data_IF_413812614116
#
_entry.id   IF_413812614116
#
_cell.length_a   1.000
_cell.length_b   1.000
_cell.length_c   1.000
_cell.angle_alpha   90.00
_cell.angle_beta   90.00
_cell.angle_gamma   90.00
#
_symmetry.space_group_name_H-M   'P 1'
#
loop_
_entity.id
_entity.type
_entity.pdbx_description
1 polymer ?
#
# COMPACT_ATOMS: atom_id res chain seq x y z
N UNK A 1 -22.15 27.89 -3.61
CA UNK A 1 -21.49 26.63 -3.67
C UNK A 1 -20.35 26.44 -3.28
N UNK A 2 -19.52 26.29 -2.30
CA UNK A 2 -17.58 25.40 -2.23
C UNK A 2 -17.51 24.80 -3.08
N UNK A 3 -16.94 24.87 -4.18
CA UNK A 3 -16.13 24.08 -5.05
C UNK A 3 -15.66 23.33 -4.21
N UNK A 4 -15.40 22.12 -3.11
CA UNK A 4 -14.57 21.26 -2.95
C UNK A 4 -13.32 21.27 -4.26
N UNK A 5 -12.20 21.52 -3.94
CA UNK A 5 -11.16 20.89 -4.84
C UNK A 5 -11.07 19.68 -4.94
N UNK A 6 -10.76 19.07 -6.30
CA UNK A 6 -10.04 18.07 -6.22
C UNK A 6 -9.35 17.58 -5.43
N UNK A 7 -8.89 16.97 -4.05
CA UNK A 7 -8.33 16.53 -3.09
C UNK A 7 -7.92 15.22 -3.90
N UNK A 8 -6.44 14.79 -3.72
CA UNK A 8 -6.05 13.36 -4.10
C UNK A 8 -5.83 12.91 -2.30
N UNK A 9 -6.98 11.90 -1.78
CA UNK A 9 -6.79 11.70 -0.51
C UNK A 9 -5.58 10.41 -0.73
N UNK A 10 -5.06 9.85 0.55
CA UNK A 10 -4.81 8.29 0.18
C UNK A 10 -5.74 7.09 0.17
N UNK A 11 -5.32 6.19 -0.78
CA UNK A 11 -5.74 5.15 -1.00
C UNK A 11 -5.71 4.23 -0.24
N UNK A 12 -4.97 3.75 0.82
CA UNK A 12 -4.67 3.75 1.80
C UNK A 12 -5.68 3.89 3.36
N UNK A 13 -6.10 2.76 3.89
CA UNK A 13 -7.15 3.19 4.91
C UNK A 13 -6.63 1.92 5.94
N UNK A 14 -6.21 2.46 7.31
CA UNK A 14 -6.41 1.47 8.12
C UNK A 14 -7.72 0.81 8.93
N UNK A 15 -8.53 1.59 8.40
CA UNK A 15 -10.11 0.95 8.62
C UNK A 15 -10.33 -0.14 7.45
N UNK A 16 -10.56 -1.39 8.17
CA UNK A 16 -10.55 -2.65 6.99
C UNK A 16 -12.75 -2.54 6.69
N UNK A 17 -12.21 -3.11 5.60
CA UNK A 17 -13.50 -3.51 5.30
C UNK A 17 -14.41 -5.07 5.16
N UNK A 18 -15.18 -5.61 6.50
CA UNK A 18 -15.24 -6.65 6.79
C UNK A 18 -16.39 -7.11 5.51
N UNK A 19 -16.30 -8.66 5.10
CA UNK A 19 -17.00 -9.20 3.99
C UNK A 19 -17.39 -10.32 5.09
N UNK A 20 -18.42 -10.98 4.72
CA UNK A 20 -19.00 -11.82 5.14
C UNK A 20 -19.51 -13.18 4.35
N UNK A 21 -19.14 -14.26 4.56
CA UNK A 21 -19.27 -15.62 3.57
C UNK A 21 -20.36 -16.42 3.79
N UNK A 22 -21.31 -16.84 3.67
CA UNK A 22 -22.27 -17.43 3.82
C UNK A 22 -22.55 -18.71 3.37
N UNK A 23 -22.42 -20.14 3.82
CA UNK A 23 -22.58 -21.26 3.09
C UNK A 23 -24.18 -21.70 3.27
N UNK A 24 -25.01 -21.16 3.39
CA UNK A 24 -26.47 -21.46 3.94
C UNK A 24 -27.37 -22.16 2.26
N UNK A 25 -26.54 -21.78 1.02
CA UNK A 25 -27.11 -22.18 0.17
C UNK A 25 -26.41 -23.69 -0.49
N UNK A 26 -25.16 -23.60 0.37
CA UNK A 26 -24.86 -25.17 -0.37
C UNK A 26 -23.64 -25.45 1.09
N UNK A 27 -23.69 -26.30 1.90
CA UNK A 27 -23.33 -26.19 3.25
C UNK A 27 -21.98 -27.03 2.85
N UNK A 28 -22.27 -27.80 1.84
CA UNK A 28 -20.86 -28.72 1.00
C UNK A 28 -19.89 -27.93 0.69
N UNK A 29 -19.65 -27.06 0.11
CA UNK A 29 -19.60 -26.07 -1.03
C UNK A 29 -18.16 -25.52 -0.11
N UNK A 30 -16.70 -26.11 -1.13
CA UNK A 30 -15.70 -25.43 -0.81
C UNK A 30 -15.39 -23.44 -0.26
N UNK A 31 -15.22 -22.70 0.31
CA UNK A 31 -14.52 -21.66 0.19
C UNK A 31 -13.69 -21.08 -1.53
N UNK A 32 -12.64 -22.13 -1.74
CA UNK A 32 -11.95 -22.10 -2.74
C UNK A 32 -10.86 -21.20 -2.69
N UNK A 33 -10.38 -21.40 -1.21
CA UNK A 33 -9.20 -20.08 -1.21
C UNK A 33 -8.10 -21.21 -0.62
N UNK A 34 -6.60 -21.00 -0.95
CA UNK A 34 -5.74 -21.59 0.04
C UNK A 34 -5.23 -20.71 1.45
N UNK A 35 -5.07 -20.96 2.86
CA UNK A 35 -4.64 -20.06 3.64
C UNK A 35 -3.29 -19.87 3.71
N UNK A 36 -2.82 -19.18 4.44
CA UNK A 36 -1.37 -18.63 5.14
C UNK A 36 -1.49 -18.87 6.38
N UNK A 37 -0.93 -19.50 7.40
CA UNK A 37 -1.21 -19.29 8.68
C UNK A 37 0.10 -18.47 9.07
N UNK A 38 -0.51 -18.01 10.04
CA UNK A 38 0.36 -16.23 10.55
C UNK A 38 0.74 -16.54 12.07
N UNK A 39 0.92 -18.10 12.75
CA UNK A 39 0.86 -18.20 13.87
C UNK A 39 2.03 -18.70 14.58
N UNK A 40 3.49 -18.42 13.83
CA UNK A 40 4.87 -18.87 13.68
C UNK A 40 5.29 -17.54 15.09
N UNK A 41 4.91 -17.32 15.36
CA UNK A 41 5.50 -16.45 16.75
C UNK A 41 7.14 -15.00 16.09
N UNK A 42 6.67 -14.98 14.96
CA UNK A 42 7.67 -14.42 14.23
C UNK A 42 7.25 -12.49 14.61
N UNK A 43 8.24 -12.34 14.44
CA UNK A 43 8.18 -10.64 14.52
C UNK A 43 7.59 -9.80 13.17
N UNK A 44 7.44 -10.35 12.31
CA UNK A 44 6.96 -9.77 11.13
C UNK A 44 5.37 -9.79 11.43
N UNK A 45 4.73 -10.57 12.05
CA UNK A 45 3.53 -10.98 12.28
C UNK A 45 2.77 -10.24 13.20
N UNK A 46 3.66 -8.97 13.98
CA UNK A 46 2.98 -8.63 15.41
C UNK A 46 2.11 -7.47 14.69
N UNK A 47 1.47 -6.90 14.12
CA UNK A 47 -0.01 -6.87 13.36
C UNK A 47 -0.53 -7.47 12.86
N UNK A 48 -0.54 -8.41 12.27
CA UNK A 48 -1.63 -9.69 11.76
C UNK A 48 -3.06 -9.44 12.21
N UNK A 49 -4.07 -9.47 11.77
CA UNK A 49 -5.14 -9.58 12.30
C UNK A 49 -5.95 -11.00 12.06
N UNK A 50 -5.35 -11.80 13.23
CA UNK A 50 -5.82 -13.09 13.20
C UNK A 50 -5.00 -13.87 12.82
N UNK A 51 -5.37 -15.15 12.50
CA UNK A 51 -3.85 -16.21 12.64
C UNK A 51 -4.38 -16.76 11.04
N UNK A 52 -5.19 -16.66 10.53
CA UNK A 52 -5.31 -17.07 8.49
C UNK A 52 -5.91 -15.85 7.62
N UNK A 53 -5.14 -15.78 7.02
CA UNK A 53 -5.25 -14.96 5.54
C UNK A 53 -5.18 -15.68 4.27
N UNK A 54 -6.12 -15.11 3.60
CA UNK A 54 -5.90 -15.69 2.13
C UNK A 54 -4.75 -15.70 1.28
N UNK A 55 -4.17 -16.78 0.75
CA UNK A 55 -2.94 -16.70 0.20
C UNK A 55 -2.80 -16.82 -1.53
N UNK A 56 -3.96 -17.57 -1.93
CA UNK A 56 -4.33 -17.57 -2.84
C UNK A 56 -6.13 -18.13 -3.32
N UNK A 57 -6.72 -17.33 -3.99
CA UNK A 57 -8.20 -17.49 -4.86
C UNK A 57 -7.96 -18.74 -5.83
N UNK A 58 -9.14 -20.11 -5.68
CA UNK A 58 -8.22 -21.15 -6.74
C UNK A 58 -9.46 -20.07 -7.70
N UNK A 59 -8.42 -20.77 -9.02
CA UNK A 59 -9.29 -20.27 -10.52
C UNK A 59 -10.20 -21.33 -11.00
N UNK A 60 -10.42 -22.30 -10.55
CA UNK A 60 -11.58 -23.54 -10.73
C UNK A 60 -12.71 -23.05 -10.29
N UNK A 61 -14.15 -22.65 -11.45
CA UNK A 61 -15.43 -22.07 -11.16
C UNK A 61 -15.13 -20.79 -10.45
N UNK A 62 -16.58 -20.77 -10.49
CA UNK A 62 -17.26 -19.69 -10.00
C UNK A 62 -17.52 -20.13 -7.94
N UNK A 63 -16.44 -20.26 -6.90
CA UNK A 63 -16.43 -20.42 -5.96
C UNK A 63 -16.99 -19.66 -4.93
N UNK A 64 -17.12 -20.19 -3.50
CA UNK A 64 -18.08 -19.12 -3.01
C UNK A 64 -16.96 -17.47 -2.55
N UNK A 65 -16.22 -17.75 -2.31
CA UNK A 65 -15.27 -16.76 -2.25
C UNK A 65 -15.11 -16.13 -3.43
N UNK A 66 -15.25 -16.21 -4.46
CA UNK A 66 -15.26 -15.91 -5.67
C UNK A 66 -16.74 -15.24 -5.53
N UNK A 67 -17.50 -15.27 -5.56
CA UNK A 67 -18.82 -14.54 -5.48
C UNK A 67 -19.14 -13.48 -4.59
N UNK A 68 -18.53 -14.21 -2.98
CA UNK A 68 -18.32 -13.05 -2.22
C UNK A 68 -17.73 -12.27 -2.70
N UNK A 69 -16.76 -11.97 -3.34
CA UNK A 69 -15.37 -10.79 -3.40
C UNK A 69 -14.25 -10.63 -2.61
N UNK A 70 -14.16 -12.43 -2.26
CA UNK A 70 -12.60 -12.32 -1.13
C UNK A 70 -11.43 -12.55 -2.12
N UNK A 71 -10.64 -11.54 -1.91
CA UNK A 71 -9.11 -11.43 -2.53
C UNK A 71 -8.15 -11.87 -1.23
N UNK A 72 -6.93 -12.14 -2.41
CA UNK A 72 -5.35 -12.07 -1.47
C UNK A 72 -5.41 -11.20 -0.92
N UNK A 73 -4.59 -11.37 0.85
CA UNK A 73 -4.60 -11.09 1.74
C UNK A 73 -5.46 -10.14 2.27
N UNK A 74 -6.60 -10.29 2.15
CA UNK A 74 -8.02 -10.89 3.26
C UNK A 74 -7.87 -11.58 4.66
N UNK A 75 -8.01 -11.39 5.48
CA UNK A 75 -7.56 -12.11 6.82
C UNK A 75 -9.04 -12.53 7.45
N UNK A 76 -9.01 -14.09 8.00
CA UNK A 76 -10.20 -14.30 8.79
C UNK A 76 -10.00 -13.78 10.27
N UNK A 77 -11.21 -13.42 10.25
CA UNK A 77 -11.32 -12.96 11.92
C UNK A 77 -12.48 -13.52 12.86
N UNK A 78 -13.50 -14.00 12.35
CA UNK A 78 -14.47 -14.51 12.67
C UNK A 78 -15.22 -15.86 11.96
N UNK A 79 -15.65 -16.68 12.64
CA UNK A 79 -16.32 -17.93 12.45
C UNK A 79 -17.35 -18.37 12.89
N UNK A 80 -19.09 -17.93 12.32
CA UNK A 80 -20.05 -17.74 13.37
C UNK A 80 -20.35 -17.42 14.83
N UNK A 81 -19.84 -15.58 14.35
CA UNK A 81 -19.51 -15.05 14.90
C UNK A 81 -18.74 -14.77 16.24
N UNK A 82 -18.13 -16.21 16.57
CA UNK A 82 -16.84 -16.21 17.07
C UNK A 82 -15.41 -15.94 16.69
N UNK A 83 -14.62 -14.69 17.02
CA UNK A 83 -13.57 -14.24 17.00
C UNK A 83 -12.43 -15.01 16.88
N UNK A 84 -11.66 -14.39 16.09
CA UNK A 84 -10.19 -15.40 15.86
C UNK A 84 -8.88 -14.21 15.66
N UNK A 85 -8.72 -13.37 16.41
CA UNK A 85 -7.92 -12.29 16.65
C UNK A 85 -6.75 -12.25 17.08
N UNK A 86 -5.74 -12.32 16.61
CA UNK A 86 -4.17 -12.58 17.09
C UNK A 86 -4.13 -10.85 17.76
N UNK A 87 -3.79 -11.09 19.66
CA UNK A 87 -3.57 -9.59 20.33
C UNK A 87 -1.75 -9.76 19.73
N UNK A 88 -0.99 -9.01 19.48
CA UNK A 88 0.66 -8.50 19.53
C UNK A 88 1.10 -9.76 20.77
N UNK A 89 1.58 -10.86 20.91
CA UNK A 89 2.47 -11.81 22.05
C UNK A 89 2.71 -11.28 22.77
N UNK A 90 3.21 -9.90 23.23
CA UNK A 90 4.09 -9.16 23.96
C UNK A 90 3.66 -8.31 25.16
N UNK A 91 2.55 -7.85 25.07
CA UNK A 91 1.88 -7.41 26.25
C UNK A 91 1.53 -8.05 27.10
N UNK A 92 1.40 -7.97 28.37
CA UNK A 92 0.91 -8.61 29.67
C UNK A 92 -0.64 -8.19 29.26
N UNK A 93 -1.66 -9.06 29.64
CA UNK A 93 -3.19 -8.41 29.42
C UNK A 93 -3.20 -7.52 30.49
N UNK A 94 -2.14 -7.22 31.71
CA UNK A 94 -2.72 -5.99 32.52
C UNK A 94 -1.91 -5.00 32.37
N UNK A 95 -0.84 -5.01 30.74
CA UNK A 95 -0.27 -4.02 29.96
C UNK A 95 -0.70 -3.43 29.21
N UNK A 96 -2.19 -4.33 28.62
CA UNK A 96 -3.19 -3.60 27.23
C UNK A 96 -3.61 -2.71 27.79
N UNK A 97 -3.37 -1.76 28.24
CA UNK A 97 -4.49 -0.71 28.41
C UNK A 97 -5.87 -0.49 27.41
N UNK A 98 -6.69 -0.48 27.77
CA UNK A 98 -7.63 -0.41 26.74
C UNK A 98 -7.70 1.38 26.06
N UNK A 99 -7.11 1.39 25.08
CA UNK A 99 -6.84 2.35 24.07
C UNK A 99 -8.48 3.25 23.67
N UNK A 100 -9.29 2.87 23.93
CA UNK A 100 -10.93 3.39 23.91
C UNK A 100 -11.35 3.96 25.13
N UNK A 101 -10.67 3.65 25.98
CA UNK A 101 -10.61 4.32 27.34
C UNK A 101 -10.00 5.75 27.30
N UNK A 102 -9.38 5.88 26.88
CA UNK A 102 -8.77 7.60 26.49
C UNK A 102 -8.87 8.53 25.82
N UNK A 103 -10.05 7.87 24.08
CA UNK A 103 -10.18 8.54 23.09
C UNK A 103 -11.39 9.53 23.41
N UNK A 104 -12.40 9.19 24.74
CA UNK A 104 -13.13 10.07 25.10
C UNK A 104 -12.41 11.67 25.66
N UNK A 105 -11.22 11.72 25.88
CA UNK A 105 -10.58 12.68 25.71
C UNK A 105 -9.55 13.54 25.22
N UNK A 106 -9.20 13.26 24.04
CA UNK A 106 -9.01 14.97 23.30
C UNK A 106 -9.74 15.28 22.71
N UNK A 107 -10.90 16.25 23.80
CA UNK A 107 -11.49 17.08 23.38
C UNK A 107 -10.36 17.97 23.21
N UNK A 108 -9.67 18.81 22.06
CA UNK A 108 -9.02 20.33 21.49
C UNK A 108 -9.59 20.95 22.81
N UNK A 109 -8.47 21.44 23.79
CA UNK A 109 -8.66 22.50 24.92
C UNK A 109 -9.06 24.11 23.94
N UNK A 110 -10.04 23.90 23.86
CA UNK A 110 -10.99 25.31 23.72
C UNK A 110 -11.28 25.63 24.93
N UNK A 111 -10.67 26.17 25.83
CA UNK A 111 -11.28 27.31 27.12
C UNK A 111 -12.53 27.14 27.36
N UNK A 112 -12.52 27.16 28.60
CA UNK A 112 -13.52 27.53 29.75
C UNK A 112 -15.10 26.85 29.22
N UNK A 113 -15.33 26.32 29.81
CA UNK A 113 -17.14 26.41 30.32
C UNK A 113 -17.27 25.21 31.58
N UNK A 114 -17.35 25.91 32.65
CA UNK A 114 -17.84 24.99 33.64
C UNK A 114 -18.69 24.10 33.57
N UNK A 115 -18.72 22.73 33.59
CA UNK A 115 -20.29 22.05 33.50
C UNK A 115 -20.10 20.39 35.05
N UNK A 116 -20.14 21.19 36.07
CA UNK A 116 -20.68 20.13 36.71
C UNK A 116 -22.08 19.40 36.76
N UNK A 117 -22.02 18.65 35.58
CA UNK A 117 -23.15 17.84 35.32
C UNK A 117 -23.26 16.16 35.02
N UNK A 118 -21.86 15.55 35.12
CA UNK A 118 -21.04 14.65 34.63
C UNK A 118 -21.21 13.90 36.12
N UNK A 119 -22.44 13.26 36.82
CA UNK A 119 -22.51 12.33 37.89
C UNK A 119 -23.19 12.12 37.62
N UNK A 120 -24.38 11.86 36.55
CA UNK A 120 -25.75 10.84 36.15
C UNK A 120 -25.84 9.78 35.08
N UNK A 121 -24.07 10.40 34.44
CA UNK A 121 -24.43 8.74 33.28
C UNK A 121 -24.68 7.71 34.05
N UNK A 122 -26.11 6.85 33.78
CA UNK A 122 -26.51 5.90 34.69
C UNK A 122 -25.62 4.57 35.03
N UNK A 123 -25.27 4.38 36.15
CA UNK A 123 -24.87 3.18 35.95
C UNK A 123 -25.18 1.59 35.16
N UNK A 124 -26.51 1.76 34.66
CA UNK A 124 -26.85 0.77 33.77
C UNK A 124 -26.34 0.72 32.55
N UNK A 125 -26.15 1.81 32.00
CA UNK A 125 -25.29 2.04 30.48
C UNK A 125 -23.93 1.61 30.85
N UNK A 126 -23.39 1.52 31.97
CA UNK A 126 -21.92 1.17 32.19
C UNK A 126 -21.73 -0.64 32.37
N UNK A 127 -23.15 -1.00 32.61
CA UNK A 127 -23.14 -2.33 32.95
C UNK A 127 -23.24 -3.29 31.62
N UNK A 128 -24.55 -2.64 30.75
CA UNK A 128 -24.51 -3.45 29.48
C UNK A 128 -23.29 -3.13 28.48
N UNK A 129 -22.64 -2.01 28.75
CA UNK A 129 -21.04 -1.58 27.97
C UNK A 129 -20.33 -2.50 28.48
N UNK A 130 -19.67 -3.04 29.80
CA UNK A 130 -18.92 -3.78 29.98
C UNK A 130 -19.52 -5.11 29.71
N UNK A 131 -20.86 -6.15 30.14
CA UNK A 131 -21.40 -7.09 29.45
C UNK A 131 -20.77 -7.75 27.73
N UNK A 132 -21.08 -6.45 27.09
CA UNK A 132 -20.74 -6.43 25.47
C UNK A 132 -19.32 -6.31 25.29
N UNK A 133 -18.13 -5.72 26.41
CA UNK A 133 -17.20 -5.73 26.14
C UNK A 133 -16.38 -7.11 26.64
N UNK A 134 -17.03 -7.76 27.68
CA UNK A 134 -16.57 -8.95 28.28
C UNK A 134 -17.01 -9.80 27.03
N UNK A 135 -18.53 -9.82 26.50
CA UNK A 135 -18.47 -10.88 25.55
C UNK A 135 -17.73 -10.45 24.21
N UNK A 136 -17.70 -9.71 23.69
CA UNK A 136 -16.47 -9.01 23.00
C UNK A 136 -15.32 -10.02 23.10
N UNK A 137 -14.63 -9.91 24.18
CA UNK A 137 -13.40 -10.47 24.54
C UNK A 137 -13.59 -11.90 25.25
N UNK A 138 -14.75 -12.79 25.07
CA UNK A 138 -14.71 -14.13 25.19
C UNK A 138 -14.94 -14.67 23.86
N UNK A 139 -15.09 -13.91 22.95
CA UNK A 139 -15.52 -13.90 21.47
C UNK A 139 -14.03 -14.45 21.09
N UNK A 140 -12.68 -14.34 21.58
CA UNK A 140 -11.41 -14.32 21.00
C UNK A 140 -10.76 -15.28 21.72
N UNK A 141 -10.47 -15.99 20.69
CA UNK A 141 -9.24 -17.22 21.12
C UNK A 141 -8.53 -17.44 21.26
N UNK A 142 -7.77 -17.51 22.63
CA UNK A 142 -6.25 -17.34 22.77
C UNK A 142 -5.35 -18.31 23.30
N UNK A 143 -4.50 -18.53 22.24
CA UNK A 143 -3.97 -20.16 22.66
C UNK A 143 -2.68 -19.26 22.97
N UNK A 144 -1.88 -20.64 24.20
CA UNK A 144 -0.66 -20.14 24.75
C UNK A 144 0.67 -20.47 23.89
N UNK A 145 0.48 -21.76 23.22
CA UNK A 145 1.44 -21.99 22.07
C UNK A 145 1.60 -21.89 20.71
N UNK A 146 2.46 -21.37 19.78
CA UNK A 146 2.49 -21.39 18.54
C UNK A 146 1.71 -21.66 17.57
N UNK A 147 0.88 -21.75 16.99
CA UNK A 147 0.10 -22.60 16.26
C UNK A 147 -1.29 -23.29 16.92
N UNK A 148 -1.14 -23.31 18.21
CA UNK A 148 -2.52 -24.11 18.39
C UNK A 148 -3.92 -23.11 18.23
N UNK A 149 -3.75 -21.85 18.11
CA UNK A 149 -5.09 -21.07 17.56
C UNK A 149 -5.30 -21.30 16.08
N UNK A 150 -4.68 -21.51 15.06
CA UNK A 150 -4.45 -22.06 13.73
C UNK A 150 -5.40 -23.28 13.69
N UNK A 151 -5.26 -24.26 14.46
CA UNK A 151 -5.69 -25.57 14.69
C UNK A 151 -6.86 -25.37 15.28
N UNK A 152 -7.52 -24.46 16.51
CA UNK A 152 -8.24 -24.13 16.89
C UNK A 152 -9.67 -23.91 15.55
N UNK A 153 -9.37 -22.46 14.97
CA UNK A 153 -9.61 -21.93 14.17
C UNK A 153 -10.16 -23.23 13.02
N UNK A 154 -9.42 -24.06 12.56
CA UNK A 154 -9.68 -25.16 11.12
C UNK A 154 -10.38 -26.57 12.12
N UNK A 155 -10.24 -26.65 13.54
CA UNK A 155 -11.51 -27.46 14.15
C UNK A 155 -12.79 -26.83 14.18
N UNK A 156 -12.70 -25.41 14.69
CA UNK A 156 -14.35 -24.99 14.66
C UNK A 156 -14.74 -25.00 13.53
N UNK A 157 -14.08 -24.46 12.07
CA UNK A 157 -14.72 -25.08 10.98
C UNK A 157 -14.87 -25.97 10.56
N UNK A 158 -14.15 -27.03 10.66
CA UNK A 158 -14.79 -28.30 10.77
C UNK A 158 -15.88 -29.13 11.80
N UNK A 159 -16.03 -28.59 12.78
CA UNK A 159 -17.24 -28.67 13.67
C UNK A 159 -18.47 -28.03 13.29
N UNK A 160 -18.33 -27.13 13.09
CA UNK A 160 -19.74 -26.21 12.07
C UNK A 160 -20.17 -26.68 10.76
N UNK A 161 -19.12 -27.08 9.93
CA UNK A 161 -19.24 -27.62 8.82
C UNK A 161 -20.33 -29.39 8.71
N UNK A 162 -19.57 -29.71 10.23
CA UNK A 162 -20.79 -30.96 10.43
C UNK A 162 -22.13 -31.13 11.01
N UNK A 163 -22.30 -29.61 11.58
CA UNK A 163 -23.34 -28.99 12.48
C UNK A 163 -24.32 -29.15 11.22
N UNK A 164 -25.78 -29.08 11.18
CA UNK A 164 -26.89 -28.41 10.42
C UNK A 164 -26.94 -26.94 10.32
N UNK A 165 -26.64 -25.90 11.35
CA UNK A 165 -26.41 -24.74 11.20
C UNK A 165 -24.77 -24.26 9.82
N UNK A 166 -25.28 -23.59 9.28
CA UNK A 166 -24.59 -22.68 8.06
C UNK A 166 -23.41 -22.30 8.63
N UNK A 167 -22.17 -22.81 8.09
CA UNK A 167 -20.69 -21.70 8.29
C UNK A 167 -21.27 -20.64 7.16
N UNK A 168 -20.38 -19.57 8.64
CA UNK A 168 -20.57 -18.26 8.33
C UNK A 168 -19.38 -17.83 8.84
N UNK A 169 -18.11 -16.93 7.87
CA UNK A 169 -16.70 -16.77 7.82
C UNK A 169 -16.65 -15.58 7.70
N UNK A 170 -16.17 -14.32 8.30
CA UNK A 170 -15.75 -13.04 8.35
C UNK A 170 -14.98 -12.52 8.17
N UNK A 171 -14.51 -12.27 7.50
CA UNK A 171 -13.13 -11.74 6.58
C UNK A 171 -13.30 -9.94 6.59
N UNK A 172 -11.53 -9.70 7.02
CA UNK A 172 -11.28 -8.21 7.12
C UNK A 172 -10.48 -8.04 6.00
N UNK A 173 -10.77 -7.37 5.22
CA UNK A 173 -9.94 -6.43 4.15
C UNK A 173 -9.21 -5.44 4.29
N UNK A 174 -7.81 -5.27 4.28
CA UNK A 174 -6.73 -4.15 4.86
C UNK A 174 -6.23 -3.54 3.24
N UNK A 175 -5.87 -2.53 2.91
CA UNK A 175 -5.21 -1.72 2.26
C UNK A 175 -3.87 -2.18 1.93
N UNK A 176 -3.38 -1.83 0.97
CA UNK A 176 -2.04 -1.94 1.04
C UNK A 176 -1.08 -1.16 2.12
N UNK A 177 -1.20 -0.17 2.58
CA UNK A 177 -0.21 0.32 3.73
C UNK A 177 -0.83 0.36 5.12
N UNK A 178 -1.88 0.00 5.24
CA UNK A 178 -2.34 -0.26 6.70
C UNK A 178 -1.20 -1.15 7.53
N UNK A 179 -1.17 -0.41 8.24
CA UNK A 179 -0.15 -1.39 9.42
C UNK A 179 0.10 -2.79 9.35
N UNK A 180 -0.76 -3.65 9.41
CA UNK A 180 -0.88 -5.31 9.06
C UNK A 180 -0.23 -5.28 7.63
N UNK A 181 -0.50 -4.54 6.75
CA UNK A 181 0.48 -4.99 5.72
C UNK A 181 1.93 -4.21 5.21
N UNK A 182 1.78 -3.24 5.75
CA UNK A 182 3.19 -2.51 5.74
C UNK A 182 4.18 -2.68 6.75
N UNK A 183 4.05 -3.10 7.98
CA UNK A 183 4.72 -3.71 9.28
C UNK A 183 5.94 -4.28 8.32
N UNK A 184 5.84 -5.72 7.97
CA UNK A 184 6.49 -6.29 6.61
C UNK A 184 8.00 -5.66 5.79
N UNK A 185 7.45 -4.63 5.31
CA UNK A 185 8.34 -3.52 4.42
C UNK A 185 8.99 -3.29 5.39
N UNK A 186 8.39 -2.35 6.22
CA UNK A 186 9.32 -1.55 7.12
C UNK A 186 10.08 -2.25 7.99
N UNK A 187 9.92 -3.19 8.52
CA UNK A 187 10.56 -4.35 9.28
C UNK A 187 11.90 -4.88 8.37
N UNK A 188 11.31 -5.51 7.30
CA UNK A 188 12.57 -6.09 5.99
C UNK A 188 13.66 -5.03 5.74
N UNK A 189 13.07 -2.97 5.35
CA UNK A 189 13.99 -2.26 5.08
C UNK A 189 14.66 -2.04 6.06
N UNK A 190 14.69 -2.18 7.36
CA UNK A 190 15.85 -1.72 8.57
C UNK A 190 16.27 -3.46 9.55
N UNK A 191 16.18 -4.55 7.89
CA UNK A 191 16.81 -6.12 8.57
C UNK A 191 16.45 -6.83 9.67
N UNK A 192 15.32 -6.52 9.92
CA UNK A 192 14.13 -6.98 10.91
C UNK A 192 15.05 -6.57 12.24
N UNK A 193 15.18 -5.46 12.10
CA UNK A 193 15.51 -4.12 13.56
C UNK A 193 14.04 -3.36 13.82
N UNK A 194 13.41 -4.19 15.30
CA UNK A 194 12.21 -4.12 15.28
C UNK A 194 12.00 -2.63 15.76
N UNK A 195 12.57 -1.48 16.84
CA UNK A 195 12.80 -0.31 17.16
C UNK A 195 13.39 0.73 15.84
N UNK A 196 13.81 0.20 14.71
CA UNK A 196 14.30 1.36 14.26
C UNK A 196 13.03 1.00 12.77
N UNK A 197 12.28 0.16 12.95
CA UNK A 197 11.37 0.01 11.52
C UNK A 197 9.83 0.50 12.32
N UNK A 198 9.61 0.21 14.10
CA UNK A 198 8.62 1.64 14.50
C UNK A 198 9.10 2.94 14.34
N UNK A 199 9.90 2.84 14.55
CA UNK A 199 10.60 4.91 14.39
C UNK A 199 10.21 5.54 12.97
N UNK A 200 10.62 4.12 12.20
CA UNK A 200 10.54 4.40 10.43
C UNK A 200 8.88 4.25 10.04
N UNK A 201 7.73 3.40 10.42
CA UNK A 201 6.60 3.82 10.46
C UNK A 201 6.30 5.07 11.09
N UNK A 202 6.18 5.21 12.46
CA UNK A 202 5.95 6.54 12.94
C UNK A 202 6.31 7.95 12.29
N UNK A 203 7.21 7.36 12.07
CA UNK A 203 7.79 9.11 10.77
C UNK A 203 6.71 9.28 9.53
N UNK A 204 6.72 7.91 9.07
CA UNK A 204 5.59 7.53 7.47
C UNK A 204 4.40 7.69 8.12
N UNK A 205 3.56 7.70 8.78
CA UNK A 205 2.46 8.04 9.47
C UNK A 205 2.42 9.23 9.47
N UNK A 206 3.22 10.42 10.43
CA UNK A 206 3.48 11.77 10.05
C UNK A 206 3.08 12.27 9.03
N UNK A 207 4.29 12.22 8.36
CA UNK A 207 4.00 11.97 6.85
C UNK A 207 3.18 12.24 5.73
N UNK A 208 2.70 11.24 5.54
CA UNK A 208 1.12 10.65 5.53
C UNK A 208 0.18 11.71 6.14
N UNK A 209 -0.04 11.85 7.11
CA UNK A 209 -1.06 13.27 7.88
C UNK A 209 -0.80 14.73 7.01
N UNK A 210 0.70 14.76 7.00
CA UNK A 210 1.10 16.25 6.49
C UNK A 210 0.73 16.71 5.49
N UNK A 211 1.12 15.30 4.04
CA UNK A 211 1.56 14.68 2.68
C UNK A 211 0.14 14.97 2.16
N UNK A 212 -0.48 14.43 2.43
CA UNK A 212 -2.38 14.08 1.93
C UNK A 212 -3.58 14.96 2.58
N UNK A 213 -4.35 15.74 2.30
CA UNK A 213 -4.80 15.77 0.94
C UNK A 213 -3.93 16.21 0.10
N UNK A 214 -3.24 15.41 -1.14
CA UNK A 214 -2.77 16.40 -2.35
C UNK A 214 -3.76 17.25 -3.16
N UNK A 215 -3.58 18.47 -3.47
CA UNK A 215 -3.71 19.56 -3.93
C UNK A 215 -3.64 19.31 -5.66
N UNK A 216 -4.68 18.58 -6.22
CA UNK A 216 -4.41 18.20 -7.39
C UNK A 216 -4.68 19.51 -8.64
N UNK A 217 -5.10 20.46 -7.84
CA UNK A 217 -5.52 21.67 -8.52
C UNK A 217 -4.24 22.70 -8.70
N UNK A 218 -3.48 22.84 -7.65
CA UNK A 218 -2.08 23.88 -8.13
C UNK A 218 -1.50 23.77 -9.49
N UNK A 219 -1.55 24.63 -10.30
CA UNK A 219 -0.55 25.13 -11.45
C UNK A 219 0.48 24.34 -11.46
N UNK A 220 1.42 24.58 -10.85
CA UNK A 220 2.61 23.09 -11.08
C UNK A 220 2.39 21.90 -11.47
N UNK A 221 1.73 21.01 -10.33
CA UNK A 221 1.20 19.81 -10.37
C UNK A 221 0.65 19.93 -11.61
N UNK A 222 -0.32 20.41 -12.33
CA UNK A 222 -1.11 20.45 -13.36
C UNK A 222 -0.21 20.06 -14.47
N UNK A 223 0.82 21.13 -14.21
CA UNK A 223 1.69 21.39 -15.76
C UNK A 223 2.39 20.05 -15.97
N UNK A 224 2.75 19.51 -14.19
CA UNK A 224 3.47 18.28 -14.68
C UNK A 224 2.36 17.34 -15.31
N UNK A 225 1.49 17.26 -14.62
CA UNK A 225 -0.14 16.24 -14.71
C UNK A 225 -0.10 15.80 -16.72
N UNK A 226 -0.86 17.43 -16.63
CA UNK A 226 -0.73 18.32 -18.21
C UNK A 226 0.27 17.50 -19.44
N UNK A 227 1.31 17.71 -18.93
CA UNK A 227 2.69 17.37 -19.97
C UNK A 227 2.67 15.52 -20.01
N UNK A 228 2.42 15.11 -19.13
CA UNK A 228 2.61 13.23 -18.41
C UNK A 228 3.80 13.58 -18.63
N UNK A 229 4.55 14.33 -17.73
CA UNK A 229 6.00 14.60 -17.37
C UNK A 229 6.14 13.38 -16.37
N UNK A 230 5.18 13.10 -15.70
CA UNK A 230 4.73 11.97 -14.74
C UNK A 230 3.76 11.00 -15.10
N UNK A 231 3.69 9.83 -15.74
CA UNK A 231 1.94 8.84 -15.12
C UNK A 231 2.55 7.48 -15.06
N UNK A 232 1.09 6.83 -15.60
CA UNK A 232 1.43 5.85 -15.05
C UNK A 232 1.61 4.61 -16.50
N UNK A 233 2.02 3.40 -16.44
CA UNK A 233 1.53 2.67 -17.66
C UNK A 233 1.50 1.54 -16.82
N UNK A 234 0.09 1.50 -17.68
CA UNK A 234 -0.42 -0.37 -17.49
C UNK A 234 -0.97 -1.36 -18.76
N UNK A 235 0.14 -2.00 -19.04
CA UNK A 235 0.05 -2.96 -19.79
C UNK A 235 -1.02 -4.42 -19.40
N UNK A 236 -2.44 -3.89 -19.19
CA UNK A 236 -3.13 -3.98 -18.32
C UNK A 236 -3.28 -6.10 -19.20
N UNK A 237 -2.78 -6.18 -19.82
CA UNK A 237 -3.07 -7.95 -20.50
C UNK A 237 -2.15 -9.14 -20.01
N UNK A 238 -1.56 -8.62 -19.14
CA UNK A 238 -0.86 -9.71 -18.56
C UNK A 238 -0.82 -9.76 -16.94
N UNK A 239 -0.86 -10.30 -16.04
CA UNK A 239 -1.22 -10.57 -15.16
C UNK A 239 0.41 -10.60 -14.50
N UNK A 240 1.28 -11.00 -15.01
CA UNK A 240 2.66 -10.94 -14.43
C UNK A 240 3.40 -9.77 -14.86
N UNK A 241 2.81 -8.69 -15.46
CA UNK A 241 3.73 -7.39 -15.62
C UNK A 241 3.30 -6.82 -14.41
N UNK A 242 4.12 -6.09 -13.90
CA UNK A 242 4.55 -5.06 -13.30
C UNK A 242 3.92 -3.69 -13.43
N UNK A 243 3.05 -3.25 -13.55
CA UNK A 243 2.45 -1.49 -14.09
C UNK A 243 3.59 -0.89 -13.38
N UNK A 244 4.27 0.53 -14.24
CA UNK A 244 5.37 1.26 -14.02
C UNK A 244 4.83 2.43 -13.81
N UNK A 245 5.66 3.54 -12.57
CA UNK A 245 5.56 4.98 -13.22
C UNK A 245 7.04 5.34 -14.21
N UNK A 246 5.99 6.00 -14.92
CA UNK A 246 6.98 6.64 -15.91
C UNK A 246 7.42 7.57 -15.83
N UNK A 247 8.27 8.25 -16.05
CA UNK A 247 9.01 9.78 -16.21
C UNK A 247 9.74 9.98 -17.33
N UNK A 248 9.40 10.94 -18.38
CA UNK A 248 9.79 11.30 -18.91
C UNK A 248 10.46 13.15 -18.59
N UNK A 249 11.80 12.25 -18.82
CA UNK A 249 12.91 13.69 -18.21
C UNK A 249 13.27 14.88 -19.34
N UNK A 250 13.19 14.27 -20.67
CA UNK A 250 12.89 15.78 -21.58
C UNK A 250 11.90 16.37 -21.74
N UNK A 251 10.39 16.36 -20.88
CA UNK A 251 9.28 17.10 -20.73
C UNK A 251 9.56 17.74 -19.10
N UNK A 252 10.04 16.84 -18.31
CA UNK A 252 10.52 17.50 -16.94
C UNK A 252 11.50 19.19 -17.37
N UNK A 253 12.54 18.48 -18.43
CA UNK A 253 13.62 19.89 -18.78
C UNK A 253 13.25 20.75 -19.62
N UNK A 254 12.32 20.32 -20.05
CA UNK A 254 10.87 21.45 -20.70
C UNK A 254 10.36 22.19 -20.13
N UNK A 255 9.64 21.58 -18.79
CA UNK A 255 8.56 22.58 -17.98
C UNK A 255 9.45 23.65 -16.72
N UNK A 256 11.16 23.19 -17.31
CA UNK A 256 11.82 24.41 -16.81
C UNK A 256 11.76 25.48 -17.46
N UNK A 257 11.50 26.78 -16.57
CA UNK A 257 11.89 28.38 -17.04
C UNK A 257 13.10 28.73 -16.69
N UNK A 258 14.00 28.90 -17.78
CA UNK A 258 15.65 29.52 -17.99
C UNK A 258 15.70 30.09 -16.86
N UNK A 259 15.12 30.55 -15.82
CA UNK A 259 15.87 30.96 -14.48
C UNK A 259 15.46 30.47 -13.47
N UNK A 260 15.31 29.00 -13.06
CA UNK A 260 14.45 27.95 -12.28
C UNK A 260 15.76 27.08 -11.45
N UNK A 261 17.02 27.65 -11.90
CA UNK A 261 18.02 26.33 -11.23
C UNK A 261 17.85 26.20 -9.66
N UNK A 262 17.35 27.05 -8.68
CA UNK A 262 16.77 27.07 -7.00
C UNK A 262 15.15 26.50 -6.91
N UNK A 263 14.38 26.27 -8.00
CA UNK A 263 12.81 26.54 -7.76
C UNK A 263 12.75 25.00 -6.85
N UNK A 264 12.19 24.61 -5.50
CA UNK A 264 12.46 23.66 -5.23
C UNK A 264 10.58 22.95 -5.26
N UNK A 265 9.92 24.32 -5.96
CA UNK A 265 8.79 23.90 -6.46
C UNK A 265 8.35 23.16 -6.97
N UNK A 266 9.58 22.80 -8.36
CA UNK A 266 8.98 22.02 -9.43
C UNK A 266 9.19 20.59 -8.92
N UNK A 267 10.50 20.18 -8.35
CA UNK A 267 10.57 19.22 -7.38
C UNK A 267 9.66 18.06 -6.53
N UNK A 268 9.06 19.44 -5.80
CA UNK A 268 8.09 19.30 -4.81
C UNK A 268 6.71 18.83 -5.99
N UNK A 269 6.04 19.48 -6.46
CA UNK A 269 5.33 19.11 -7.81
C UNK A 269 5.41 17.80 -8.15
N UNK A 270 6.57 17.51 -9.09
CA UNK A 270 7.30 16.54 -9.81
C UNK A 270 7.01 14.93 -8.24
N UNK A 271 7.40 15.53 -7.07
CA UNK A 271 7.29 14.24 -5.95
C UNK A 271 5.49 13.91 -5.84
N UNK A 272 5.10 15.01 -5.86
CA UNK A 272 3.35 15.03 -6.00
C UNK A 272 2.78 14.00 -6.65
N UNK A 273 3.07 14.13 -7.86
CA UNK A 273 2.46 13.53 -9.35
C UNK A 273 2.99 12.35 -9.06
N UNK A 274 4.28 11.90 -8.34
CA UNK A 274 4.87 10.71 -8.53
C UNK A 274 4.19 10.13 -7.37
N UNK A 275 4.20 10.58 -6.00
CA UNK A 275 3.39 9.75 -5.31
C UNK A 275 2.25 9.64 -5.51
N UNK A 276 0.67 10.32 -5.84
CA UNK A 276 -0.30 10.18 -6.71
C UNK A 276 0.19 8.89 -7.64
N UNK A 277 0.13 8.65 -8.61
CA UNK A 277 0.80 7.19 -9.64
C UNK A 277 1.03 6.34 -8.46
N UNK A 278 2.06 6.53 -7.67
CA UNK A 278 2.69 5.32 -6.99
C UNK A 278 1.68 4.63 -6.33
N UNK A 279 0.84 5.46 -5.08
CA UNK A 279 -0.43 5.24 -4.08
C UNK A 279 -1.48 4.51 -5.37
N UNK A 280 -2.02 4.71 -6.96
CA UNK A 280 -2.73 4.43 -7.45
C UNK A 280 -2.42 2.63 -7.85
N UNK A 281 -1.17 2.83 -8.16
CA UNK A 281 -0.21 1.27 -8.74
C UNK A 281 -0.35 0.73 -7.24
N UNK A 282 0.52 1.13 -6.49
CA UNK A 282 0.01 -0.04 -5.29
C UNK A 282 -1.54 -0.35 -5.03
N UNK A 283 -2.44 0.72 -4.42
CA UNK A 283 -3.73 0.29 -4.53
C UNK A 283 -4.45 -0.79 -5.57
N UNK A 284 -3.82 -1.07 -6.25
CA UNK A 284 -4.08 -1.86 -7.33
C UNK A 284 -3.11 -3.35 -7.39
N UNK A 285 -1.90 -3.23 -6.50
CA UNK A 285 -1.62 -4.23 -6.42
C UNK A 285 -2.20 -6.11 -6.07
N UNK A 286 -2.08 -7.02 -7.33
CA UNK A 286 -2.20 -8.53 -6.82
C UNK A 286 -2.62 -8.71 -5.44
N UNK A 287 -1.13 -8.89 -5.05
CA UNK A 287 -0.76 -8.67 -3.69
C UNK A 287 -1.07 -7.48 -2.36
N UNK A 288 -1.61 -6.93 -1.75
CA UNK A 288 -1.44 -6.01 -1.01
C UNK A 288 -0.64 -6.21 0.37
N UNK A 289 -0.34 -7.53 0.63
CA UNK A 289 0.74 -8.04 1.45
C UNK A 289 1.98 -7.29 1.03
N UNK A 290 2.51 -7.45 -0.24
CA UNK A 290 3.42 -7.36 -1.24
C UNK A 290 3.40 -6.22 -2.28
N UNK A 291 2.77 -5.39 -1.96
CA UNK A 291 2.84 -4.49 -3.34
C UNK A 291 3.67 -3.90 -4.08
N UNK A 292 4.22 -3.88 -5.42
CA UNK A 292 5.37 -3.78 -6.16
C UNK A 292 5.29 -3.21 -6.97
N UNK A 293 5.84 -2.43 -7.53
CA UNK A 293 5.66 -1.37 -8.74
C UNK A 293 7.16 -1.13 -8.89
N UNK A 294 7.20 -1.27 -10.75
CA UNK A 294 7.93 -0.67 -11.51
C UNK A 294 8.03 0.63 -11.15
N UNK A 295 9.94 1.57 -11.83
CA UNK A 295 9.58 2.79 -12.71
C UNK A 295 10.61 2.54 -13.40
N UNK A 296 9.51 3.67 -14.64
CA UNK A 296 10.41 3.41 -15.91
C UNK A 296 10.90 4.88 -15.89
N UNK A 297 12.28 5.27 -15.87
CA UNK A 297 12.99 6.82 -16.17
C UNK A 297 13.38 6.55 -17.30
N UNK A 298 12.60 7.59 -18.60
CA UNK A 298 12.61 7.93 -19.83
C UNK A 298 13.98 9.06 -20.31
N UNK A 299 14.91 8.84 -20.34
CA UNK A 299 15.95 10.05 -20.94
C UNK A 299 15.72 10.32 -22.75
N UNK A 300 15.10 9.68 -23.16
CA UNK A 300 15.05 10.15 -24.78
C UNK A 300 15.23 11.79 -24.58
N UNK A 301 16.11 12.36 -25.73
CA UNK A 301 15.63 13.65 -26.36
C UNK A 301 16.67 14.44 -24.82
N UNK A 302 16.97 13.54 -23.93
CA UNK A 302 17.59 14.62 -22.66
C UNK A 302 18.74 15.67 -22.89
N UNK A 303 18.55 16.52 -22.76
CA UNK A 303 20.34 17.86 -23.18
C UNK A 303 21.27 17.22 -22.42
N UNK A 304 22.38 16.72 -22.52
CA UNK A 304 23.70 16.41 -21.91
C UNK A 304 24.36 17.80 -21.13
N UNK A 305 24.02 19.05 -22.24
CA UNK A 305 24.56 20.12 -21.30
C UNK A 305 23.46 20.87 -20.48
N UNK A 306 22.00 20.60 -20.76
CA UNK A 306 21.23 20.61 -19.07
C UNK A 306 21.76 19.88 -18.13
N UNK A 307 22.51 18.58 -17.88
CA UNK A 307 22.56 17.45 -17.48
C UNK A 307 21.36 16.92 -16.77
N UNK A 308 21.82 15.64 -15.80
CA UNK A 308 20.81 14.99 -14.89
C UNK A 308 20.46 15.61 -13.88
N UNK A 309 19.14 16.14 -13.76
CA UNK A 309 19.12 17.06 -12.10
C UNK A 309 19.26 16.05 -11.07
N UNK A 310 20.53 16.08 -10.30
CA UNK A 310 20.66 14.73 -9.05
C UNK A 310 20.01 15.54 -8.20
N UNK A 311 19.75 16.66 -7.80
CA UNK A 311 18.94 17.17 -6.68
C UNK A 311 17.64 16.75 -6.53
N UNK A 312 17.36 16.57 -7.86
CA UNK A 312 15.67 16.09 -8.15
C UNK A 312 15.74 14.59 -7.72
N UNK A 313 16.42 13.75 -8.03
CA UNK A 313 16.45 12.40 -8.14
C UNK A 313 16.70 11.98 -6.38
N UNK A 314 17.68 13.06 -6.27
CA UNK A 314 18.19 13.23 -4.45
C UNK A 314 16.50 13.33 -3.51
N UNK A 315 15.80 13.99 -3.94
CA UNK A 315 14.54 14.50 -3.39
C UNK A 315 13.78 13.72 -3.56
N UNK A 316 13.37 12.98 -4.84
CA UNK A 316 12.32 11.88 -4.86
C UNK A 316 12.56 10.72 -4.14
N UNK A 317 14.38 9.83 -3.50
CA UNK A 317 14.35 8.85 -3.09
C UNK A 317 14.29 9.65 -1.45
N UNK A 318 14.88 10.27 -0.94
CA UNK A 318 14.23 11.16 0.34
C UNK A 318 13.27 10.63 0.56
N UNK A 319 11.99 11.16 -0.29
CA UNK A 319 10.81 10.83 0.03
C UNK A 319 9.95 9.49 -0.24
N UNK A 320 11.08 8.75 -0.79
CA UNK A 320 10.57 7.52 -1.47
C UNK A 320 11.18 6.23 -0.71
N UNK A 321 12.22 6.45 0.29
CA UNK A 321 12.93 5.21 0.74
C UNK A 321 12.31 5.12 2.32
N UNK A 322 11.73 6.13 2.90
CA UNK A 322 11.25 6.04 4.22
C UNK A 322 10.15 5.99 4.44
N UNK A 323 9.20 6.23 3.20
CA UNK A 323 7.47 6.15 2.78
C UNK A 323 7.26 5.06 2.27
N UNK A 324 8.25 4.87 1.46
CA UNK A 324 7.24 3.66 0.24
C UNK A 324 8.68 1.97 0.37
N UNK A 325 8.97 2.19 1.63
CA UNK A 325 10.18 0.56 1.46
C UNK A 325 9.60 -0.70 1.26
N UNK A 326 10.38 -0.91 0.76
CA UNK A 326 10.26 -2.54 -0.19
C UNK A 326 9.14 -2.50 -1.32
N UNK A 327 8.60 -1.47 -1.62
CA UNK A 327 7.66 -1.36 -2.66
C UNK A 327 7.86 -1.67 -4.24
N UNK A 328 9.64 -0.85 -4.72
CA UNK A 328 10.02 -1.10 -5.76
C UNK A 328 10.64 -2.56 -6.21
N UNK A 329 10.50 -3.04 -6.92
CA UNK A 329 10.51 -3.86 -7.79
C UNK A 329 11.93 -3.73 -8.66
N UNK A 330 11.73 -2.81 -9.62
CA UNK A 330 12.91 -2.55 -10.47
C UNK A 330 12.35 -1.28 -10.84
N UNK A 331 13.62 -0.16 -11.33
CA UNK A 331 13.79 0.65 -11.76
C UNK A 331 14.96 0.68 -12.89
N UNK A 332 13.89 1.15 -14.32
CA UNK A 332 15.07 1.26 -15.55
C UNK A 332 15.25 2.42 -16.40
N UNK A 333 16.54 2.72 -16.68
CA UNK A 333 16.71 4.21 -16.97
C UNK A 333 16.90 3.56 -18.66
N UNK A 334 16.75 4.27 -19.05
CA UNK A 334 16.60 4.47 -20.05
C UNK A 334 16.79 5.46 -21.76
N UNK A 335 17.16 5.62 -22.59
CA UNK A 335 18.26 5.19 -22.51
C UNK A 335 19.46 5.78 -22.02
N UNK A 336 20.37 4.79 -21.45
CA UNK A 336 21.66 5.51 -20.91
C UNK A 336 22.84 5.36 -22.23
N UNK A 337 23.53 6.11 -22.83
CA UNK A 337 24.88 6.02 -23.41
C UNK A 337 25.87 5.31 -22.31
N UNK A 338 26.81 4.43 -22.56
CA UNK A 338 27.73 3.61 -21.92
C UNK A 338 28.31 4.77 -21.62
N UNK A 339 28.84 5.73 -21.81
CA UNK A 339 29.97 7.26 -21.13
C UNK A 339 29.45 7.59 -20.26
N UNK A 340 27.76 7.52 -20.48
CA UNK A 340 26.96 8.37 -19.31
C UNK A 340 26.74 7.30 -17.75
N UNK A 341 26.76 6.50 -18.12
CA UNK A 341 26.34 5.37 -16.84
C UNK A 341 27.60 5.21 -15.67
N UNK A 342 29.05 5.48 -15.92
CA UNK A 342 29.44 6.41 -14.37
C UNK A 342 28.84 7.01 -14.01
N UNK A 343 29.03 8.56 -14.47
CA UNK A 343 27.73 9.72 -14.01
C UNK A 343 26.88 9.32 -13.79
N UNK A 344 25.67 8.58 -14.03
CA UNK A 344 24.83 8.22 -13.57
C UNK A 344 24.75 7.53 -12.38
N UNK A 345 25.59 6.28 -11.93
CA UNK A 345 26.02 5.54 -11.30
C UNK A 345 26.74 6.59 -9.69
N UNK A 346 27.53 7.14 -10.08
CA UNK A 346 27.85 8.38 -9.35
C UNK A 346 27.08 9.45 -8.65
N UNK A 347 25.81 9.49 -9.35
CA UNK A 347 24.78 10.72 -9.06
C UNK A 347 23.80 9.59 -8.01
N UNK A 348 23.99 8.49 -8.27
CA UNK A 348 22.85 7.50 -7.35
C UNK A 348 23.71 6.79 -6.51
N UNK A 349 24.75 7.34 -5.80
CA UNK A 349 25.54 7.19 -4.67
C UNK A 349 25.10 7.09 -3.46
N UNK A 350 24.74 8.05 -3.26
CA UNK A 350 23.23 8.25 -1.70
C UNK A 350 22.27 7.06 -1.74
N UNK A 351 22.13 6.46 -2.51
CA UNK A 351 21.06 5.60 -2.39
C UNK A 351 21.44 4.26 -2.07
N UNK A 352 21.10 3.66 -0.93
CA UNK A 352 21.21 2.51 -0.29
C UNK A 352 21.51 1.06 -1.26
N UNK A 353 22.43 0.20 -0.83
CA UNK A 353 22.66 -1.49 -1.94
C UNK A 353 21.84 -1.54 -2.36
N UNK A 354 20.80 -2.24 -1.50
CA UNK A 354 19.89 -3.05 -1.52
C UNK A 354 18.65 -2.26 -2.82
N UNK A 355 18.39 -0.95 -2.81
CA UNK A 355 17.78 -0.38 -3.70
C UNK A 355 18.19 -0.08 -4.94
N UNK A 356 19.57 0.16 -4.63
CA UNK A 356 20.30 0.20 -6.31
C UNK A 356 20.52 -0.90 -7.11
N UNK A 357 20.51 -2.30 -5.93
CA UNK A 357 20.40 -3.73 -6.98
C UNK A 357 19.52 -3.93 -7.96
N UNK A 358 18.36 -3.15 -7.62
CA UNK A 358 17.16 -2.72 -8.39
C UNK A 358 17.13 -1.83 -9.93
N UNK A 359 18.17 -1.31 -9.79
CA UNK A 359 18.31 -0.66 -10.93
C UNK A 359 18.68 -1.08 -12.28
N UNK A 360 18.41 -0.87 -13.07
CA UNK A 360 18.64 -1.06 -14.35
C UNK A 360 19.01 -0.25 -15.41
N UNK A 361 20.80 0.28 -15.71
CA UNK A 361 21.05 1.20 -16.67
C UNK A 361 21.51 0.88 -17.71
N UNK A 362 20.52 0.97 -19.16
CA UNK A 362 20.85 0.50 -20.00
C UNK A 362 20.43 1.45 -21.26
N UNK A 363 21.19 0.95 -22.62
CA UNK A 363 20.82 1.97 -23.59
C UNK A 363 20.07 0.26 -24.69
N UNK A 364 20.13 -1.06 -24.06
CA UNK A 364 19.27 -2.01 -24.79
C UNK A 364 17.86 -1.70 -24.53
N UNK A 365 17.08 -1.90 -25.44
CA UNK A 365 15.49 -1.99 -25.99
C UNK A 365 15.45 -3.03 -24.97
N UNK A 366 15.81 -3.97 -25.32
CA UNK A 366 16.09 -5.72 -24.87
C UNK A 366 15.46 -5.88 -23.42
N UNK A 367 16.59 -5.62 -23.09
CA UNK A 367 16.71 -5.20 -21.54
C UNK A 367 15.64 -4.44 -20.63
N UNK A 368 15.57 -3.41 -21.08
CA UNK A 368 14.37 -3.05 -20.68
C UNK A 368 13.09 -3.96 -21.00
N UNK A 369 12.47 -4.26 -22.05
CA UNK A 369 11.40 -5.39 -22.03
C UNK A 369 11.62 -6.52 -21.34
N UNK A 370 12.73 -6.83 -20.98
CA UNK A 370 13.20 -8.50 -20.59
C UNK A 370 12.72 -7.81 -18.83
N UNK A 371 13.32 -6.95 -18.22
CA UNK A 371 13.09 -6.46 -17.03
C UNK A 371 11.86 -5.70 -16.53
N UNK A 372 11.20 -5.06 -17.41
CA UNK A 372 9.45 -4.87 -17.47
C UNK A 372 8.57 -5.35 -17.79
N UNK A 373 8.91 -7.01 -18.12
CA UNK A 373 7.97 -7.48 -18.74
C UNK A 373 7.44 -7.53 -20.21
N UNK A 374 8.14 -5.85 -21.14
CA UNK A 374 6.88 -5.62 -21.99
C UNK A 374 7.35 -6.61 -23.29
N UNK A 375 6.45 -6.41 -24.14
CA UNK A 375 6.56 -7.11 -25.42
C UNK A 375 7.48 -6.22 -26.65
N UNK A 376 8.43 -6.32 -26.82
CA UNK A 376 9.15 -5.79 -27.57
C UNK A 376 9.03 -5.53 -29.07
N UNK A 377 8.40 -6.65 -29.45
CA UNK A 377 7.16 -6.47 -30.78
C UNK A 377 6.31 -5.46 -30.69
N UNK A 378 5.75 -5.12 -29.75
CA UNK A 378 4.45 -4.16 -29.53
C UNK A 378 5.30 -2.87 -29.60
N UNK A 379 6.24 -2.99 -29.22
CA UNK A 379 7.15 -1.49 -28.87
C UNK A 379 6.87 -1.32 -30.38
N UNK A 380 8.43 -2.24 -31.17
CA UNK A 380 8.86 -1.73 -32.64
C UNK A 380 7.45 -1.49 -33.27
N UNK A 381 6.42 -2.06 -33.20
CA UNK A 381 4.90 -1.51 -34.02
C UNK A 381 4.61 -0.09 -33.46
N UNK A 382 4.94 -0.07 -32.31
CA UNK A 382 4.17 1.51 -31.98
C UNK A 382 5.43 2.77 -32.60
N UNK A 383 6.73 1.96 -33.13
CA UNK A 383 7.54 2.83 -33.56
C UNK A 383 9.04 3.23 -32.63
N UNK A 384 8.45 3.33 -31.38
CA UNK A 384 9.85 3.19 -30.32
C UNK A 384 8.88 3.46 -29.33
N UNK A 385 9.72 3.70 -27.88
CA UNK A 385 8.78 3.68 -26.63
C UNK A 385 8.12 4.56 -26.17
N UNK A 386 8.34 5.96 -26.64
CA UNK A 386 7.57 6.74 -26.67
C UNK A 386 5.92 6.86 -27.37
N UNK A 387 5.83 6.09 -28.57
CA UNK A 387 4.84 5.77 -29.49
C UNK A 387 4.01 4.26 -28.35
N UNK A 388 4.95 3.63 -28.03
CA UNK A 388 4.68 2.39 -26.74
C UNK A 388 3.84 3.52 -25.23
N UNK A 389 4.45 4.02 -25.13
CA UNK A 389 3.99 4.98 -24.03
C UNK A 389 2.54 5.55 -24.45
N UNK A 390 2.66 5.91 -24.98
CA UNK A 390 1.33 7.23 -25.35
C UNK A 390 0.32 5.66 -25.47
N UNK A 391 0.78 5.02 -26.00
CA UNK A 391 -0.93 4.21 -26.62
C UNK A 391 -1.49 2.96 -25.04
N UNK A 392 -0.30 3.29 -23.93
CA UNK A 392 -0.46 2.67 -22.78
C UNK A 392 -0.81 3.20 -21.72
N UNK A 393 -0.96 5.03 -21.90
CA UNK A 393 -0.80 6.05 -20.61
C UNK A 393 -2.90 5.79 -20.59
N UNK A 394 -3.01 5.20 -19.89
CA UNK A 394 -4.63 5.16 -19.58
C UNK A 394 -5.26 6.07 -18.37
N UNK A 395 -3.80 6.52 -17.30
CA UNK A 395 -4.76 7.02 -15.93
C UNK A 395 -4.40 8.16 -15.86
N UNK A 396 -3.53 8.72 -17.20
CA UNK A 396 -3.08 10.39 -17.15
C UNK A 396 -4.11 11.28 -17.30
N UNK A 397 -5.34 11.08 -17.89
CA UNK A 397 -6.46 11.96 -17.72
C UNK A 397 -7.41 12.29 -17.01
N UNK A 398 -7.61 11.07 -15.70
CA UNK A 398 -8.35 11.36 -14.36
C UNK A 398 -7.76 12.32 -13.81
N UNK A 399 -7.07 12.87 -13.38
CA UNK A 399 -5.91 13.75 -12.23
C UNK A 399 -5.72 15.01 -13.50
N UNK A 400 -6.05 15.00 -14.63
CA UNK A 400 -5.88 16.47 -14.91
C UNK A 400 -7.00 17.32 -15.52
N UNK A 401 -7.29 18.90 -14.79
CA UNK A 401 -8.50 19.50 -14.58
C UNK A 401 -8.06 20.32 -15.79
N UNK A 402 -9.20 21.06 -16.30
CA UNK A 402 -8.89 21.88 -17.35
C UNK A 402 -8.65 23.70 -17.13
#
# INVERSE_FOLDING_TARGET
>A
MVSQNPLFTSLSSEQPSLLSVSFASDPTASLGVQLTNHDNGLTNEMFSPGYASVATVLDDKETLARKAGVKVGDYIVAVNGEGFRRFPPDFKEEELRDVTEEIDLIQFADDDVHNDNIENRTEEESKEEREKKQRLKDRVITSKKPGDSYELLLQKIRQIKSSPTPLLISVERYSWDSRVHSWSRFLSARNGNVPSAMTMIQAHERWRNEFFPIDLTSEGTQGILKAHAVSEIDVSNDEQISAAVYIDFAKLQSLRSVDMEENDALADDVIKAFVVYTETLLARASDPRRPKTCHFVDLTGVSLKQGLHARLLKKLYATFEPNYPETLEKMVMYPVPKIMASAVNAMLSFVNENTRKKFVITDDLFVVCKELGWNLKEIEQCGNVNGYMKKHLKHGLSFVFD
#
